data_IF_428063194529
#
_entry.id   IF_428063194529
#
_cell.length_a   1.000
_cell.length_b   1.000
_cell.length_c   1.000
_cell.angle_alpha   90.00
_cell.angle_beta   90.00
_cell.angle_gamma   90.00
#
_symmetry.space_group_name_H-M   'P 1'
#
loop_
_entity.id
_entity.type
_entity.pdbx_description
1 polymer ?
#
# COMPACT_ATOMS: atom_id res chain seq x y z
N UNK A 1 -18.74 -1.59 -14.56
CA UNK A 1 -19.54 -2.16 -13.63
C UNK A 1 -19.88 -3.51 -13.51
N UNK A 2 -18.93 -4.69 -12.41
CA UNK A 2 -19.29 -5.86 -12.41
C UNK A 2 -19.96 -5.82 -11.06
N UNK A 3 -20.81 -7.27 -10.98
CA UNK A 3 -21.14 -7.10 -9.45
C UNK A 3 -20.71 -8.68 -9.63
N UNK A 4 -20.44 -9.43 -8.26
CA UNK A 4 -20.35 -10.59 -7.70
C UNK A 4 -21.12 -10.83 -6.54
N UNK A 5 -21.30 -11.47 -6.17
CA UNK A 5 -22.01 -12.52 -5.19
C UNK A 5 -21.18 -12.93 -4.45
N UNK A 6 -20.75 -12.91 -3.41
CA UNK A 6 -20.01 -13.84 -2.23
C UNK A 6 -20.84 -14.13 -0.88
N UNK A 7 -20.60 -15.29 -0.88
CA UNK A 7 -21.09 -15.87 0.45
C UNK A 7 -20.26 -15.10 1.56
N UNK A 8 -20.80 -14.83 2.76
CA UNK A 8 -19.82 -14.03 3.82
C UNK A 8 -19.39 -15.43 4.47
N UNK A 9 -18.55 -16.24 4.82
CA UNK A 9 -18.09 -17.31 5.91
C UNK A 9 -18.34 -16.92 7.07
N UNK A 10 -18.46 -16.41 7.54
CA UNK A 10 -19.01 -15.96 9.10
C UNK A 10 -19.63 -15.68 9.50
N UNK A 11 -21.00 -15.16 8.50
CA UNK A 11 -22.46 -14.90 8.57
C UNK A 11 -23.41 -16.03 8.06
N UNK A 12 -22.93 -16.64 6.96
CA UNK A 12 -24.21 -17.71 5.94
C UNK A 12 -24.39 -16.80 5.32
N UNK A 13 -24.35 -15.22 5.19
CA UNK A 13 -25.39 -14.45 4.49
C UNK A 13 -24.56 -14.56 3.20
N UNK A 14 -25.55 -14.49 2.16
CA UNK A 14 -25.15 -13.62 0.18
C UNK A 14 -24.90 -12.45 0.44
N UNK A 15 -23.58 -11.87 0.42
CA UNK A 15 -23.57 -10.20 0.22
C UNK A 15 -23.26 -9.91 -1.46
N UNK A 16 -23.97 -9.01 -2.06
CA UNK A 16 -23.45 -8.72 -3.08
C UNK A 16 -22.14 -7.72 -3.44
N UNK A 17 -21.48 -7.50 -3.65
CA UNK A 17 -20.09 -6.05 -4.47
C UNK A 17 -20.36 -5.68 -5.41
N UNK A 18 -19.92 -5.01 -5.79
CA UNK A 18 -20.30 -3.32 -6.64
C UNK A 18 -18.23 -3.66 -7.22
N UNK A 19 -18.44 -3.60 -8.64
CA UNK A 19 -16.58 -2.82 -8.83
C UNK A 19 -16.46 -2.79 -10.40
N UNK A 20 -15.65 -1.83 -10.33
CA UNK A 20 -14.89 -1.25 -11.71
C UNK A 20 -14.03 -1.96 -12.33
N UNK A 21 -13.46 -2.80 -13.43
CA UNK A 21 -12.35 -3.21 -13.78
C UNK A 21 -12.18 -2.58 -15.24
N UNK A 22 -11.03 -2.18 -15.71
CA UNK A 22 -10.32 -2.29 -16.81
C UNK A 22 -8.75 -2.66 -17.24
N UNK A 23 -8.84 -3.31 -18.10
CA UNK A 23 -7.50 -3.68 -18.46
C UNK A 23 -6.95 -2.25 -19.88
N UNK A 24 -5.41 -2.57 -19.57
CA UNK A 24 -4.55 -2.04 -20.35
C UNK A 24 -4.36 -2.76 -21.21
N UNK A 25 -3.69 -2.54 -22.91
CA UNK A 25 -3.35 -3.26 -23.45
C UNK A 25 -1.77 -3.61 -23.22
N UNK A 26 -0.98 -4.74 -23.98
CA UNK A 26 0.32 -5.14 -23.13
C UNK A 26 1.09 -4.16 -24.28
N UNK A 27 1.84 -3.33 -23.08
CA UNK A 27 2.80 -2.66 -23.78
C UNK A 27 4.90 -3.13 -23.37
N UNK A 28 5.51 -3.00 -24.58
CA UNK A 28 6.80 -3.28 -24.07
C UNK A 28 7.39 -2.21 -23.23
N UNK A 29 6.67 -0.82 -23.71
CA UNK A 29 7.25 0.38 -22.54
C UNK A 29 6.97 0.10 -21.28
N UNK A 30 6.23 -0.83 -20.67
CA UNK A 30 6.10 -1.39 -19.14
C UNK A 30 6.92 -1.91 -18.73
N UNK A 31 7.98 -2.94 -19.74
CA UNK A 31 8.78 -4.00 -19.49
C UNK A 31 9.97 -3.74 -17.75
N UNK A 32 10.58 -2.42 -18.35
CA UNK A 32 10.98 -1.57 -16.80
C UNK A 32 10.37 -1.98 -16.05
N UNK A 33 8.64 -1.78 -15.65
CA UNK A 33 8.09 -1.73 -14.38
C UNK A 33 8.16 -3.35 -13.73
N UNK A 34 8.25 -4.13 -14.97
CA UNK A 34 8.29 -5.27 -15.08
C UNK A 34 9.52 -6.05 -13.66
N UNK A 35 10.49 -5.75 -14.89
CA UNK A 35 11.90 -5.72 -14.54
C UNK A 35 12.38 -4.82 -13.16
N UNK A 36 12.01 -4.03 -12.82
CA UNK A 36 12.19 -3.20 -11.45
C UNK A 36 11.35 -4.14 -10.46
N UNK A 37 10.04 -4.80 -10.24
CA UNK A 37 9.20 -5.07 -9.53
C UNK A 37 9.05 -6.23 -9.23
N UNK A 38 9.71 -7.62 -10.30
CA UNK A 38 9.52 -8.74 -10.42
C UNK A 38 10.58 -9.44 -10.90
N UNK A 39 11.19 -10.52 -10.07
CA UNK A 39 11.87 -11.35 -10.19
C UNK A 39 11.39 -13.02 -9.73
N UNK A 40 11.72 -13.71 -10.52
CA UNK A 40 11.16 -15.57 -10.73
C UNK A 40 9.55 -15.14 -10.57
N UNK A 41 9.08 -14.05 -11.95
CA UNK A 41 7.48 -14.07 -11.29
C UNK A 41 6.65 -13.60 -10.12
N UNK A 42 7.49 -13.28 -9.05
CA UNK A 42 7.15 -13.07 -7.90
C UNK A 42 7.56 -11.30 -7.54
N UNK A 43 6.47 -10.51 -6.88
CA UNK A 43 6.46 -9.28 -7.08
C UNK A 43 7.55 -8.92 -5.76
N UNK A 44 8.62 -8.20 -5.76
CA UNK A 44 9.65 -8.00 -4.61
C UNK A 44 9.25 -6.39 -4.89
N UNK A 45 10.21 -5.86 -3.54
CA UNK A 45 10.92 -4.56 -3.57
C UNK A 45 11.98 -4.33 -3.95
N UNK A 46 12.47 -3.74 -5.09
CA UNK A 46 13.89 -3.43 -5.63
C UNK A 46 14.80 -1.87 -4.90
N UNK A 47 15.95 -2.40 -4.13
CA UNK A 47 16.67 -1.02 -3.80
C UNK A 47 16.69 0.40 -4.77
N UNK A 48 16.81 -0.06 -6.22
CA UNK A 48 16.42 1.07 -7.49
C UNK A 48 15.23 1.44 -7.31
N UNK A 49 13.87 1.14 -5.88
CA UNK A 49 12.78 2.10 -5.91
C UNK A 49 12.99 3.73 -5.62
N UNK A 50 13.94 3.87 -4.73
CA UNK A 50 14.75 4.91 -4.63
C UNK A 50 14.92 6.28 -5.57
N UNK A 51 14.65 5.62 -6.43
CA UNK A 51 15.20 6.69 -7.80
C UNK A 51 13.77 6.72 -8.61
N UNK A 52 12.73 6.00 -8.70
CA UNK A 52 11.14 6.31 -9.09
C UNK A 52 10.34 6.76 -8.07
N UNK A 53 10.48 6.64 -6.76
CA UNK A 53 9.06 6.83 -6.15
C UNK A 53 9.78 8.59 -6.00
N UNK A 54 8.18 9.23 -6.36
CA UNK A 54 8.02 10.14 -6.01
C UNK A 54 6.60 11.15 -5.50
N UNK A 55 6.49 11.71 -4.85
CA UNK A 55 5.67 12.58 -3.71
C UNK A 55 4.19 11.95 -4.54
N UNK A 56 3.79 11.97 -6.17
CA UNK A 56 2.88 11.24 -6.79
C UNK A 56 2.82 10.04 -6.34
N UNK A 57 3.87 9.04 -6.29
CA UNK A 57 3.78 7.91 -6.23
C UNK A 57 3.02 7.55 -5.35
N UNK A 58 3.69 8.30 -3.77
CA UNK A 58 3.43 7.95 -2.53
C UNK A 58 1.91 8.15 -2.41
N UNK A 59 1.20 9.31 -3.05
CA UNK A 59 -0.07 9.83 -3.04
C UNK A 59 -0.61 7.80 -3.57
N UNK A 60 -0.43 7.80 -4.66
CA UNK A 60 -1.01 6.52 -5.23
C UNK A 60 -1.11 5.50 -4.47
N UNK A 61 -0.03 5.07 -3.82
CA UNK A 61 0.47 3.87 -2.52
C UNK A 61 -0.95 4.22 -1.43
N UNK A 62 -0.88 5.97 -1.24
CA UNK A 62 -1.84 5.66 -0.13
C UNK A 62 -3.56 5.35 -0.47
N UNK A 63 -3.27 5.65 -1.27
CA UNK A 63 -4.58 5.91 -2.34
C UNK A 63 -4.97 4.42 -2.22
N UNK A 64 -3.97 3.44 -2.81
CA UNK A 64 -4.69 2.03 -2.82
C UNK A 64 -4.32 1.28 -1.60
N UNK A 65 -3.02 1.46 -0.72
CA UNK A 65 -3.35 0.87 0.40
C UNK A 65 -3.10 1.61 2.06
N UNK A 66 -3.64 2.60 1.54
CA UNK A 66 -3.87 3.49 2.74
C UNK A 66 -4.73 3.52 3.52
N UNK A 67 -4.71 3.68 4.59
CA UNK A 67 -5.72 3.37 6.09
C UNK A 67 -5.51 4.54 7.15
N UNK A 68 -6.76 5.47 7.16
CA UNK A 68 -6.55 6.63 8.13
C UNK A 68 -6.81 5.37 9.50
N UNK A 69 -5.95 5.94 10.81
CA UNK A 69 -5.87 6.01 11.89
C UNK A 69 -6.37 6.67 12.81
N UNK A 70 -7.75 6.97 13.22
CA UNK A 70 -8.22 7.94 13.74
C UNK A 70 -7.65 8.75 15.63
N UNK A 71 -7.73 7.23 16.31
CA UNK A 71 -7.00 7.63 17.52
C UNK A 71 -5.55 7.81 17.89
N UNK A 72 -4.87 7.17 16.56
CA UNK A 72 -3.29 7.90 16.45
C UNK A 72 -2.69 9.06 15.54
N UNK A 73 -4.12 9.61 14.49
CA UNK A 73 -3.96 10.50 14.06
C UNK A 73 -3.00 10.65 12.85
N UNK A 74 -2.80 9.19 12.14
CA UNK A 74 -1.82 8.85 11.54
C UNK A 74 -2.16 7.88 10.22
N UNK A 75 -1.38 7.58 9.14
CA UNK A 75 -1.94 6.66 8.59
C UNK A 75 -0.56 5.38 8.31
N UNK A 76 -1.20 4.04 7.67
CA UNK A 76 -0.10 3.08 7.83
C UNK A 76 -0.99 2.49 6.39
N UNK A 77 0.04 1.92 5.77
CA UNK A 77 -0.33 1.08 4.34
C UNK A 77 -0.28 -0.34 4.48
N UNK A 78 -0.94 -1.01 3.89
CA UNK A 78 -1.26 -2.45 4.27
C UNK A 78 0.01 -2.69 3.49
N UNK A 79 0.89 -3.61 3.53
CA UNK A 79 2.01 -4.12 2.90
C UNK A 79 2.17 -5.67 3.11
N UNK A 80 1.11 -6.34 3.43
CA UNK A 80 1.26 -7.84 3.97
C UNK A 80 1.21 -8.59 2.79
N UNK A 81 1.96 -8.47 1.45
CA UNK A 81 2.45 -9.37 0.55
C UNK A 81 4.32 -9.52 0.30
N UNK A 82 4.66 -8.69 1.05
CA UNK A 82 5.89 -8.12 1.02
C UNK A 82 6.87 -9.00 2.11
N UNK A 83 7.82 -9.37 1.94
CA UNK A 83 9.22 -9.99 3.46
C UNK A 83 8.62 -8.97 4.37
N UNK A 84 9.47 -9.48 5.32
CA UNK A 84 9.86 -8.14 6.50
C UNK A 84 10.95 -7.52 5.94
N UNK A 85 11.96 -8.37 5.41
CA UNK A 85 13.05 -7.12 4.88
C UNK A 85 12.68 -6.65 4.05
N UNK A 86 11.62 -6.88 2.63
CA UNK A 86 11.37 -5.91 1.76
C UNK A 86 10.12 -4.58 2.45
N UNK A 87 9.33 -5.43 3.46
CA UNK A 87 9.01 -3.70 4.25
C UNK A 87 10.39 -2.94 4.88
N UNK A 88 11.32 -3.39 5.34
CA UNK A 88 11.87 -2.83 5.79
C UNK A 88 12.95 -2.13 4.91
N UNK A 89 13.16 -2.33 3.71
CA UNK A 89 13.94 -1.92 3.08
C UNK A 89 12.78 -0.22 2.27
N UNK A 90 11.74 -0.93 2.16
CA UNK A 90 10.58 0.12 1.75
C UNK A 90 10.66 1.60 3.11
N UNK A 91 10.60 1.03 4.14
CA UNK A 91 10.71 1.92 4.96
C UNK A 91 11.46 3.24 5.47
N UNK A 92 13.04 2.22 4.89
CA UNK A 92 14.56 2.91 5.02
C UNK A 92 14.50 4.04 3.67
N UNK A 93 13.67 3.45 2.83
CA UNK A 93 13.60 4.50 1.40
C UNK A 93 12.92 5.73 1.35
N UNK A 94 11.48 6.04 2.59
CA UNK A 94 10.56 6.61 3.04
C UNK A 94 11.19 7.26 3.89
N UNK A 95 11.95 6.64 4.31
CA UNK A 95 12.99 7.70 5.47
C UNK A 95 14.17 8.23 4.62
N UNK A 96 14.70 7.82 3.78
CA UNK A 96 16.38 8.70 3.47
C UNK A 96 15.92 9.66 2.02
N UNK A 97 14.67 9.03 1.29
CA UNK A 97 13.94 10.22 0.47
C UNK A 97 13.07 11.08 0.79
N UNK A 98 12.15 10.89 1.65
CA UNK A 98 10.98 11.65 2.35
C UNK A 98 11.33 12.59 3.70
N UNK A 99 12.41 11.49 4.45
CA UNK A 99 12.30 12.28 5.49
C UNK A 99 10.96 11.69 6.47
N UNK A 100 10.28 10.69 6.11
CA UNK A 100 9.59 9.75 6.84
C UNK A 100 9.86 8.59 7.66
N UNK A 101 9.37 9.23 9.02
CA UNK A 101 9.53 8.76 10.07
C UNK A 101 8.16 7.24 10.03
N UNK A 102 8.51 6.06 10.29
CA UNK A 102 7.85 5.39 9.66
C UNK A 102 8.66 3.94 11.14
N UNK A 103 6.95 2.61 11.22
CA UNK A 103 7.32 1.49 12.31
C UNK A 103 6.48 0.76 11.09
N UNK A 104 7.50 -0.92 11.49
CA UNK A 104 6.91 -2.00 10.56
C UNK A 104 5.95 -2.24 11.92
N UNK A 105 4.77 -2.79 11.51
CA UNK A 105 3.74 -3.43 12.43
C UNK A 105 3.00 -4.77 12.01
N UNK A 106 3.55 -5.52 12.66
CA UNK A 106 2.72 -6.95 12.58
C UNK A 106 1.48 -7.10 12.57
N UNK A 107 0.83 -7.52 11.42
CA UNK A 107 -0.56 -7.55 11.11
C UNK A 107 -1.49 -8.87 11.29
N UNK A 108 -0.67 -9.88 11.33
CA UNK A 108 -0.96 -11.75 11.48
C UNK A 108 0.69 -12.30 11.73
N UNK A 109 0.62 -13.25 12.68
CA UNK A 109 1.60 -14.22 12.25
C UNK A 109 1.34 -15.21 11.61
N UNK A 110 2.70 -15.78 11.23
CA UNK A 110 2.45 -17.46 10.55
C UNK A 110 1.56 -17.91 11.30
N UNK A 111 0.81 -18.69 10.73
CA UNK A 111 -0.01 -19.87 11.82
C UNK A 111 -1.29 -19.65 10.84
N UNK A 112 -2.21 -21.21 11.41
CA UNK A 112 -3.54 -21.76 11.20
C UNK A 112 -3.70 -21.06 9.20
N UNK A 113 -4.14 -20.29 8.47
CA UNK A 113 -4.35 -19.84 7.32
C UNK A 113 -3.58 -19.12 6.95
N UNK A 114 -2.36 -18.74 7.67
CA UNK A 114 -1.70 -17.30 7.19
C UNK A 114 -0.12 -18.19 6.98
N UNK A 115 0.44 -18.12 5.82
CA UNK A 115 1.13 -19.05 5.88
C UNK A 115 2.65 -18.21 5.50
N UNK A 116 2.41 -16.96 5.65
CA UNK A 116 3.97 -16.03 6.36
C UNK A 116 3.09 -15.04 7.08
N UNK A 117 4.62 -14.71 8.21
CA UNK A 117 3.99 -13.31 8.77
C UNK A 117 3.29 -11.80 7.71
N UNK A 118 2.17 -11.14 8.46
CA UNK A 118 1.78 -10.16 7.88
C UNK A 118 2.75 -8.69 8.27
N UNK A 119 2.85 -7.60 7.62
CA UNK A 119 3.21 -6.66 8.30
C UNK A 119 2.83 -5.30 7.50
N UNK A 120 2.61 -4.14 7.77
CA UNK A 120 2.26 -2.76 7.39
C UNK A 120 3.44 -1.96 7.68
N UNK A 121 3.03 -1.13 6.91
CA UNK A 121 4.29 0.09 7.36
C UNK A 121 2.99 1.33 7.89
N UNK A 122 3.17 1.98 9.26
CA UNK A 122 2.83 2.88 10.09
C UNK A 122 3.34 4.03 10.01
N UNK A 123 2.75 5.53 9.30
CA UNK A 123 3.65 6.34 9.53
C UNK A 123 3.33 6.80 11.03
N UNK A 124 4.69 7.39 11.70
CA UNK A 124 4.69 8.20 13.10
C UNK A 124 4.45 9.36 13.52
N UNK A 125 3.16 9.73 13.64
CA UNK A 125 2.86 11.20 14.09
C UNK A 125 3.64 12.42 13.87
N UNK A 126 4.65 12.39 13.91
CA UNK A 126 5.71 13.45 14.19
C UNK A 126 6.38 13.35 12.38
N UNK A 127 5.64 12.71 11.28
CA UNK A 127 5.92 12.54 9.80
C UNK A 127 4.70 12.79 9.33
N UNK A 128 3.26 12.92 9.67
CA UNK A 128 1.94 13.00 9.30
C UNK A 128 1.90 14.54 8.91
N UNK A 129 2.37 15.82 9.19
CA UNK A 129 2.36 16.81 8.31
C UNK A 129 2.80 16.55 7.39
N UNK A 130 4.28 16.93 7.14
CA UNK A 130 4.85 16.30 6.49
C UNK A 130 4.31 15.23 4.95
N UNK A 131 4.22 14.46 5.35
CA UNK A 131 3.02 13.23 4.56
C UNK A 131 2.18 13.84 4.19
N UNK A 132 1.03 14.71 4.50
CA UNK A 132 0.20 15.56 4.02
C UNK A 132 0.63 16.34 3.27
N UNK A 133 1.74 17.09 3.27
CA UNK A 133 2.12 18.21 2.77
C UNK A 133 2.90 17.12 1.25
N UNK A 134 3.51 16.13 0.91
CA UNK A 134 4.00 15.87 -0.48
C UNK A 134 3.00 15.20 -1.16
N UNK A 135 1.82 14.57 -0.26
CA UNK A 135 1.24 13.81 -1.06
C UNK A 135 -0.73 14.35 -1.36
N UNK A 136 -1.06 15.34 -0.39
CA UNK A 136 -2.59 15.51 -0.71
C UNK A 136 -2.13 16.55 -2.06
N UNK A 137 -1.24 17.13 -2.68
CA UNK A 137 -1.57 17.82 -4.13
C UNK A 137 -2.15 16.40 -5.13
N UNK A 138 -1.52 15.64 -4.87
CA UNK A 138 -1.54 14.43 -5.79
C UNK A 138 -2.77 13.74 -5.81
N UNK A 139 -3.59 13.69 -4.57
CA UNK A 139 -4.68 12.72 -4.48
C UNK A 139 -5.96 12.96 -4.81
N UNK A 140 -7.20 12.13 -5.36
CA UNK A 140 -8.26 12.60 -5.72
C UNK A 140 -9.30 13.16 -4.49
N UNK A 141 -10.06 13.71 -5.19
CA UNK A 141 -10.84 14.68 -3.45
C UNK A 141 -11.63 13.19 -2.85
N UNK A 142 -12.29 12.64 -3.95
CA UNK A 142 -12.92 11.55 -3.10
C UNK A 142 -12.40 10.28 -2.29
N UNK A 143 -10.82 10.13 -1.92
CA UNK A 143 -9.73 9.49 -1.71
C UNK A 143 -8.98 10.27 0.01
N UNK A 144 -9.46 12.03 0.04
CA UNK A 144 -8.33 12.54 1.31
C UNK A 144 -8.79 12.15 2.16
N UNK A 145 -9.90 11.42 2.67
CA UNK A 145 -10.77 10.94 4.12
C UNK A 145 -9.33 9.87 4.23
N UNK A 146 -8.52 9.37 3.44
CA UNK A 146 -7.38 8.39 3.72
C UNK A 146 -6.14 8.75 4.31
N UNK A 147 -6.21 10.47 4.49
CA UNK A 147 -5.43 11.47 5.42
C UNK A 147 -6.22 11.55 6.64
N UNK A 148 -7.88 11.58 6.87
CA UNK A 148 -8.48 12.28 7.80
C UNK A 148 -9.20 13.29 7.49
N UNK A 149 -9.47 13.49 6.12
CA UNK A 149 -10.11 14.92 5.74
C UNK A 149 -11.33 14.91 5.16
#
# INVERSE_FOLDING_TARGET
MFEKTLIDSKLGKKKRYYGYEFGTYTFSSFNWLYDLFYVDKIKIISPELINYLTPMSLAFLIMDDGTWLPYSKSVKIATNNFSKEEVDLLRNILGTKFGLQTTRQLLSKKGGNTPKDKYSIYFKVVSFSKLKELTLPYMCPSMKYKLGL
#
